data_IF_812934009940
#
_entry.id   IF_812934009940
#
_cell.length_a   1.000
_cell.length_b   1.000
_cell.length_c   1.000
_cell.angle_alpha   90.00
_cell.angle_beta   90.00
_cell.angle_gamma   90.00
#
_symmetry.space_group_name_H-M   'P 1'
#
loop_
_entity.id
_entity.type
_entity.pdbx_description
1 polymer ?
#
# COMPACT_ATOMS: atom_id res chain seq x y z
N UNK A 1 -4.29 -2.58 -31.37
CA UNK A 1 -5.40 -3.34 -30.32
C UNK A 1 -4.62 -2.88 -29.08
N UNK A 2 -3.70 -4.05 -28.12
CA UNK A 2 -3.13 -3.85 -27.31
C UNK A 2 -2.35 -2.47 -26.64
N UNK A 3 -1.87 -1.61 -27.80
CA UNK A 3 -1.22 -0.57 -27.22
C UNK A 3 -2.27 0.46 -26.77
N UNK A 4 -3.39 0.81 -28.00
CA UNK A 4 -4.58 1.38 -27.81
C UNK A 4 -4.96 1.57 -26.39
N UNK A 5 -5.86 -0.30 -26.15
CA UNK A 5 -6.34 -0.29 -24.70
C UNK A 5 -5.28 0.20 -23.67
N UNK A 6 -4.32 0.30 -23.36
CA UNK A 6 -3.25 0.48 -22.72
C UNK A 6 -3.12 2.29 -22.33
N UNK A 7 -3.20 3.00 -23.26
CA UNK A 7 -3.18 4.25 -23.41
C UNK A 7 -4.47 5.02 -23.21
N UNK A 8 -5.93 4.72 -24.18
CA UNK A 8 -6.88 4.72 -23.75
C UNK A 8 -7.20 4.91 -22.28
N UNK A 9 -7.13 3.66 -21.54
CA UNK A 9 -7.66 3.61 -20.11
C UNK A 9 -6.94 4.21 -18.88
N UNK A 10 -5.05 4.22 -19.48
CA UNK A 10 -4.40 5.56 -18.76
C UNK A 10 -4.75 6.92 -19.28
N UNK A 11 -5.18 7.33 -19.81
CA UNK A 11 -5.98 8.63 -20.45
C UNK A 11 -6.34 9.31 -19.45
N UNK A 12 -7.74 8.50 -18.78
CA UNK A 12 -8.36 9.06 -17.88
C UNK A 12 -8.17 8.99 -16.55
N UNK A 13 -6.78 8.63 -16.09
CA UNK A 13 -6.38 8.17 -14.84
C UNK A 13 -5.29 8.85 -14.66
N UNK A 14 -4.70 10.33 -15.98
CA UNK A 14 -4.34 11.35 -15.83
C UNK A 14 -2.55 10.49 -16.68
N UNK A 15 -2.80 9.59 -17.74
CA UNK A 15 -2.00 8.96 -18.29
C UNK A 15 -0.97 7.58 -17.44
N UNK A 16 -0.02 6.92 -18.38
CA UNK A 16 0.79 5.94 -17.85
C UNK A 16 1.88 6.27 -16.43
N UNK A 17 2.16 7.65 -16.70
CA UNK A 17 2.94 8.28 -16.07
C UNK A 17 2.06 8.25 -14.24
N UNK A 18 1.30 8.68 -14.14
CA UNK A 18 0.36 8.78 -12.90
C UNK A 18 0.07 7.64 -12.49
N UNK A 19 -0.46 6.72 -13.23
CA UNK A 19 -0.86 5.31 -13.30
C UNK A 19 0.18 4.49 -12.59
N UNK A 20 1.62 4.67 -12.90
CA UNK A 20 3.00 4.27 -12.41
C UNK A 20 3.29 4.65 -11.25
N UNK A 21 2.55 6.40 -10.96
CA UNK A 21 3.14 6.61 -9.54
C UNK A 21 2.38 6.07 -8.50
N UNK A 22 1.01 5.66 -8.58
CA UNK A 22 -0.08 5.36 -7.82
C UNK A 22 0.39 4.66 -6.61
N UNK A 23 1.58 3.97 -6.63
CA UNK A 23 2.16 3.80 -4.94
C UNK A 23 2.08 5.19 -4.06
N UNK A 24 2.43 6.17 -4.33
CA UNK A 24 2.45 7.30 -3.83
C UNK A 24 0.86 7.54 -2.93
N UNK A 25 0.22 7.04 -3.42
CA UNK A 25 -1.59 7.72 -3.18
C UNK A 25 -2.28 6.38 -2.56
N UNK A 26 -1.72 5.25 -2.89
CA UNK A 26 -1.99 4.07 -2.37
C UNK A 26 -1.08 3.00 -1.37
N UNK A 27 -1.89 2.44 -0.41
CA UNK A 27 -1.08 2.08 1.03
C UNK A 27 -1.09 3.40 1.81
N UNK A 28 -0.37 3.13 2.88
CA UNK A 28 0.17 3.75 3.87
C UNK A 28 1.21 4.66 3.71
N UNK A 29 0.76 5.57 4.24
CA UNK A 29 1.46 7.32 4.17
C UNK A 29 1.35 8.11 5.22
N UNK A 30 2.21 8.63 5.91
CA UNK A 30 2.03 9.87 6.56
C UNK A 30 1.76 11.36 5.64
N UNK A 31 0.97 11.97 6.36
CA UNK A 31 0.44 13.17 6.09
C UNK A 31 0.80 14.22 6.92
N UNK A 32 0.30 15.56 6.26
CA UNK A 32 1.16 16.92 7.40
C UNK A 32 -0.05 16.52 8.77
N UNK A 33 0.55 17.71 9.56
CA UNK A 33 0.06 17.57 10.77
C UNK A 33 0.29 16.32 11.49
N UNK A 34 1.14 14.92 11.28
CA UNK A 34 1.15 13.98 12.10
C UNK A 34 0.21 12.50 12.17
N UNK A 35 -0.74 12.95 11.08
CA UNK A 35 -1.65 12.34 10.92
C UNK A 35 -1.24 11.26 9.57
N UNK A 36 -1.68 10.30 9.18
CA UNK A 36 -1.44 9.30 8.20
C UNK A 36 -3.12 9.12 7.54
N UNK A 37 -2.64 9.09 6.16
CA UNK A 37 -3.50 8.45 5.30
C UNK A 37 -3.25 6.97 4.62
N UNK A 38 -3.99 6.10 4.68
CA UNK A 38 -4.18 4.53 4.13
C UNK A 38 -5.14 4.72 2.88
N UNK A 39 -5.03 4.16 1.41
CA UNK A 39 -5.52 3.79 0.73
C UNK A 39 -5.73 2.12 0.09
N UNK A 40 -6.57 1.82 -0.08
CA UNK A 40 -6.50 0.19 -1.18
C UNK A 40 -7.52 0.07 -2.05
N UNK A 41 -6.85 -0.52 -2.99
CA UNK A 41 -8.67 -1.26 -3.90
C UNK A 41 -8.96 -2.80 -3.40
N UNK A 42 -9.75 -2.57 -3.05
CA UNK A 42 -10.79 -4.13 -2.41
C UNK A 42 -12.04 -4.08 -2.90
N UNK A 43 -12.17 -3.67 -4.62
CA UNK A 43 -13.58 -4.81 -5.18
C UNK A 43 -14.49 -5.79 -4.59
N UNK A 44 -15.34 -5.73 -4.11
CA UNK A 44 -16.27 -6.52 -3.90
C UNK A 44 -16.94 -6.27 -2.11
N UNK A 45 -16.11 -5.26 -1.20
CA UNK A 45 -15.83 -5.50 0.10
C UNK A 45 -17.42 -4.68 0.47
N UNK A 46 -18.23 -4.96 1.06
CA UNK A 46 -18.99 -4.05 1.73
C UNK A 46 -18.57 -3.51 2.89
N UNK A 47 -17.13 -3.64 3.43
CA UNK A 47 -17.00 -3.11 4.73
C UNK A 47 -15.14 -3.29 4.85
N UNK A 48 -14.52 -2.91 4.78
CA UNK A 48 -12.76 -2.49 4.92
C UNK A 48 -12.44 -1.61 6.30
N UNK A 49 -11.45 -2.27 7.06
CA UNK A 49 -11.28 -1.36 8.05
C UNK A 49 -9.71 -1.67 8.20
N UNK A 50 -9.22 -0.57 8.40
CA UNK A 50 -7.64 -0.78 8.63
C UNK A 50 -7.46 -1.55 10.50
N UNK A 51 -6.45 -2.43 10.53
CA UNK A 51 -6.55 -2.66 11.54
C UNK A 51 -4.93 -3.12 12.29
N UNK A 52 -4.74 -2.83 13.40
CA UNK A 52 -3.36 -3.20 14.23
C UNK A 52 -2.86 -2.70 15.38
N UNK A 53 -1.36 -2.61 15.52
CA UNK A 53 -1.43 -2.44 17.14
C UNK A 53 -1.69 -1.30 17.23
N UNK A 54 -1.75 -0.44 16.56
CA UNK A 54 -2.23 0.81 16.63
C UNK A 54 -3.74 1.23 17.55
N UNK A 55 -4.52 0.22 17.03
CA UNK A 55 -5.94 0.46 17.47
C UNK A 55 -6.23 -1.42 18.32
N UNK A 56 -5.13 -1.71 18.61
CA UNK A 56 -5.32 -3.21 19.43
C UNK A 56 -6.21 -3.96 18.65
N UNK A 57 -6.24 -4.16 17.68
CA UNK A 57 -6.76 -5.03 16.69
C UNK A 57 -8.03 -5.06 16.38
N UNK A 58 -9.10 -3.74 16.62
CA UNK A 58 -10.28 -4.02 16.71
C UNK A 58 -10.91 -3.69 15.71
N UNK A 59 -11.49 -4.64 14.96
CA UNK A 59 -12.04 -4.76 13.49
C UNK A 59 -13.05 -3.42 13.32
N UNK A 60 -13.42 -2.22 14.35
CA UNK A 60 -14.35 -1.45 14.18
C UNK A 60 -14.20 -0.23 14.53
N UNK A 61 -12.87 0.19 14.94
CA UNK A 61 -12.45 1.42 15.58
C UNK A 61 -11.56 1.73 13.89
N UNK A 62 -12.00 1.34 13.02
CA UNK A 62 -10.84 2.25 11.86
C UNK A 62 -11.46 2.06 10.49
N UNK A 63 -12.91 2.32 10.35
CA UNK A 63 -13.72 2.34 8.97
C UNK A 63 -12.41 2.67 8.19
N UNK A 64 -12.44 2.70 6.38
CA UNK A 64 -12.38 2.95 5.40
C UNK A 64 -13.67 3.09 4.94
N UNK A 65 -13.89 4.29 3.79
CA UNK A 65 -14.66 4.80 3.38
C UNK A 65 -14.41 4.13 1.46
N UNK A 66 -15.67 4.08 1.01
CA UNK A 66 -15.53 3.93 -0.22
C UNK A 66 -15.18 5.22 -0.90
N UNK A 67 -14.90 5.51 -2.61
CA UNK A 67 -14.75 6.18 -2.64
C UNK A 67 -15.61 6.28 -4.00
N UNK A 68 -16.57 7.25 -3.88
CA UNK A 68 -17.59 7.63 -5.10
C UNK A 68 -16.72 7.80 -6.96
N UNK A 69 -15.55 8.63 -6.72
CA UNK A 69 -15.41 8.55 -8.01
C UNK A 69 -14.60 7.19 -8.65
N UNK A 70 -14.52 6.32 -7.93
CA UNK A 70 -13.64 4.75 -8.20
C UNK A 70 -14.01 3.52 -7.13
N UNK A 71 -15.44 3.00 -7.63
CA UNK A 71 -15.83 1.84 -6.56
C UNK A 71 -14.57 0.56 -6.59
N UNK A 72 -14.72 0.58 -5.12
CA UNK A 72 -14.21 -0.60 -4.98
C UNK A 72 -12.42 0.41 -4.23
N UNK A 73 -12.42 1.32 -4.36
CA UNK A 73 -10.87 2.22 -3.95
C UNK A 73 -11.67 2.67 -2.56
N UNK A 74 -10.71 2.44 -1.49
CA UNK A 74 -11.48 2.88 -0.10
C UNK A 74 -10.07 3.35 0.53
N UNK A 75 -10.54 4.55 1.27
CA UNK A 75 -9.46 4.71 1.75
C UNK A 75 -10.15 5.60 3.57
N UNK A 76 -8.45 5.81 4.45
CA UNK A 76 -9.21 6.30 5.69
C UNK A 76 -8.20 7.79 6.09
N UNK A 77 -8.30 8.20 7.22
CA UNK A 77 -7.54 9.38 7.41
C UNK A 77 -7.60 8.82 8.78
N UNK A 78 -5.75 8.67 9.44
CA UNK A 78 -5.92 8.22 10.46
C UNK A 78 -5.21 9.18 11.79
N UNK A 79 -5.98 10.29 12.67
CA UNK A 79 -5.55 11.40 13.01
C UNK A 79 -5.16 10.99 15.01
N UNK A 80 -4.88 12.13 15.35
CA UNK A 80 -4.95 12.29 16.67
C UNK A 80 -3.97 11.07 17.79
N UNK A 81 -4.64 10.54 18.52
CA UNK A 81 -3.92 9.57 19.65
C UNK A 81 -3.39 8.03 18.50
N UNK A 82 -4.55 7.82 17.69
CA UNK A 82 -4.16 6.47 16.77
C UNK A 82 -3.04 6.79 16.17
N UNK A 83 -3.03 7.94 14.98
CA UNK A 83 -1.71 8.43 14.91
C UNK A 83 -0.69 8.31 15.42
N UNK A 84 -0.29 8.79 16.33
CA UNK A 84 0.11 8.79 17.51
C UNK A 84 1.19 7.55 18.06
N UNK A 85 0.10 6.58 17.81
CA UNK A 85 0.00 5.22 18.73
C UNK A 85 0.54 4.30 17.25
N UNK A 86 0.77 4.88 15.99
CA UNK A 86 0.76 4.11 14.63
C UNK A 86 2.59 4.58 14.34
N UNK A 87 3.38 4.08 15.02
CA UNK A 87 4.86 4.18 15.18
C UNK A 87 5.57 3.40 14.20
N UNK A 88 6.68 3.92 13.83
CA UNK A 88 7.88 2.62 12.86
C UNK A 88 7.94 1.71 13.41
N UNK A 89 7.56 0.18 12.77
CA UNK A 89 7.67 -0.89 13.07
C UNK A 89 6.32 -1.76 13.56
N UNK A 90 5.14 -0.70 13.66
CA UNK A 90 4.38 -1.38 14.59
C UNK A 90 3.62 -2.41 13.05
N UNK A 91 2.86 -2.93 13.42
CA UNK A 91 2.08 -4.37 12.68
C UNK A 91 0.45 -3.98 12.62
N UNK A 92 0.43 -3.64 10.97
CA UNK A 92 -1.40 -3.81 10.48
C UNK A 92 -1.32 -4.89 9.30
N UNK A 93 -2.83 -4.66 9.20
CA UNK A 93 -3.66 -5.44 8.69
C UNK A 93 -4.76 -4.98 7.84
N UNK A 94 -5.68 -5.70 6.88
CA UNK A 94 -7.13 -4.91 6.72
C UNK A 94 -7.89 -5.80 7.67
N UNK A 95 -8.75 -6.23 7.87
CA UNK A 95 -10.23 -6.47 7.86
C UNK A 95 -10.97 -6.45 7.11
N UNK A 96 -11.60 -7.24 6.03
CA UNK A 96 -12.49 -7.39 4.88
C UNK A 96 -13.83 -7.80 5.11
N UNK A 97 -14.92 -7.69 5.34
CA UNK A 97 -15.97 -8.05 5.06
C UNK A 97 -16.53 -7.77 3.24
N UNK A 98 -16.48 -9.12 2.81
CA UNK A 98 -17.24 -9.02 1.37
C UNK A 98 -18.61 -9.01 1.38
N UNK A 99 -18.86 -8.41 0.12
CA UNK A 99 -20.39 -9.34 -0.14
C UNK A 99 -20.74 -10.14 -0.14
N UNK A 100 -20.55 -10.87 -0.42
CA UNK A 100 -20.15 -13.21 -0.45
C UNK A 100 -19.55 -13.39 0.17
N UNK A 101 -19.72 -14.64 1.37
CA UNK A 101 -18.41 -15.18 1.74
C UNK A 101 -18.26 -14.60 2.90
N UNK A 102 -17.09 -15.30 3.85
CA UNK A 102 -17.21 -15.10 4.95
C UNK A 102 -15.50 -13.82 5.07
N UNK A 103 -15.96 -12.64 6.34
CA UNK A 103 -15.00 -12.02 6.40
C UNK A 103 -13.12 -12.47 6.30
N UNK A 104 -12.11 -11.63 6.24
CA UNK A 104 -10.63 -11.88 5.76
C UNK A 104 -9.85 -11.04 6.09
N UNK A 105 -8.75 -11.68 6.39
CA UNK A 105 -7.45 -10.71 6.73
C UNK A 105 -6.25 -10.32 5.98
N UNK A 106 -6.81 -9.88 4.87
CA UNK A 106 -5.57 -10.05 3.74
C UNK A 106 -4.19 -8.83 4.29
N UNK A 107 -3.03 -9.43 4.11
CA UNK A 107 -1.97 -7.68 3.93
C UNK A 107 -2.51 -7.33 2.93
N UNK A 108 -2.13 -5.47 3.43
CA UNK A 108 -2.18 -4.59 2.39
C UNK A 108 -1.49 -4.93 1.16
N UNK A 109 -1.89 -4.80 -0.14
CA UNK A 109 -1.22 -4.77 -1.37
C UNK A 109 0.04 -3.91 -1.66
N UNK A 110 -0.18 -2.65 -1.03
CA UNK A 110 0.52 -1.68 -1.02
C UNK A 110 1.56 -1.44 0.26
N UNK A 111 1.98 -2.76 0.90
CA UNK A 111 2.70 -2.64 1.94
C UNK A 111 4.11 -2.09 1.56
N UNK A 112 4.97 -1.02 2.26
CA UNK A 112 6.54 -1.19 1.97
C UNK A 112 7.42 -2.24 2.56
N UNK A 113 6.75 -2.87 3.43
CA UNK A 113 7.48 -4.08 4.59
C UNK A 113 6.34 -4.78 5.03
N UNK A 114 6.45 -6.24 5.11
CA UNK A 114 6.15 -7.34 5.52
C UNK A 114 7.18 -7.81 6.71
N UNK A 115 6.63 -8.51 7.92
CA UNK A 115 7.32 -9.36 8.40
C UNK A 115 6.08 -10.58 8.83
N UNK A 116 7.01 -11.79 9.35
CA UNK A 116 6.01 -13.00 9.71
C UNK A 116 6.30 -12.37 11.07
N UNK A 117 4.93 -13.06 11.73
CA UNK A 117 4.57 -12.99 13.13
C UNK A 117 4.78 -14.40 13.74
N UNK A 118 5.30 -14.88 14.76
CA UNK A 118 5.30 -16.31 15.15
C UNK A 118 4.39 -16.84 15.75
N UNK A 119 3.92 -15.97 16.32
CA UNK A 119 2.28 -16.34 17.27
C UNK A 119 1.16 -16.36 16.40
N UNK A 120 0.67 -16.20 15.35
CA UNK A 120 0.15 -16.08 14.06
C UNK A 120 0.16 -17.17 13.30
N UNK A 121 1.74 -17.63 13.27
CA UNK A 121 2.14 -18.29 11.66
C UNK A 121 1.79 -17.31 10.24
N UNK A 122 1.46 -16.14 10.26
CA UNK A 122 1.30 -15.53 9.20
C UNK A 122 2.33 -13.87 8.78
N UNK A 123 2.21 -13.71 8.10
CA UNK A 123 2.37 -12.54 7.68
C UNK A 123 1.58 -10.95 7.94
N UNK A 124 2.34 -9.85 8.62
CA UNK A 124 1.94 -8.70 8.99
C UNK A 124 2.17 -7.90 8.16
N UNK A 125 1.72 -6.83 7.64
CA UNK A 125 2.06 -5.36 7.25
C UNK A 125 2.91 -4.30 8.10
N UNK A 126 4.22 -4.28 7.96
CA UNK A 126 4.81 -3.09 8.97
C UNK A 126 4.71 -1.69 8.21
N UNK A 127 4.12 -1.29 9.07
CA UNK A 127 4.11 0.38 9.54
C UNK A 127 5.77 1.11 8.97
N UNK A 128 6.25 1.13 7.99
CA UNK A 128 7.51 2.04 7.67
C UNK A 128 7.50 2.84 6.57
N UNK A 129 7.66 4.04 7.75
CA UNK A 129 7.87 5.39 6.40
C UNK A 129 8.63 5.21 5.94
N UNK A 130 9.40 5.30 4.84
CA UNK A 130 10.46 5.79 4.12
C UNK A 130 10.89 7.11 4.29
N UNK A 131 11.42 7.23 5.47
CA UNK A 131 12.94 8.15 5.89
C UNK A 131 13.86 8.24 5.08
N UNK A 132 13.75 9.18 3.82
CA UNK A 132 14.60 9.56 3.22
C UNK A 132 15.01 9.31 1.77
N UNK A 133 16.21 10.11 0.68
CA UNK A 133 16.60 10.23 -0.27
C UNK A 133 17.18 9.21 -0.55
N UNK A 134 17.03 7.84 -0.82
CA UNK A 134 18.28 6.96 -1.09
C UNK A 134 19.12 7.45 -2.27
N UNK A 135 20.40 8.00 -1.66
CA UNK A 135 21.67 8.49 -2.81
C UNK A 135 21.09 7.33 -3.97
N UNK A 136 21.37 8.13 -5.02
CA UNK A 136 21.05 7.21 -6.19
C UNK A 136 22.63 6.96 -6.32
N UNK A 137 22.32 5.12 -6.70
CA UNK A 137 23.53 4.11 -7.55
C UNK A 137 23.83 5.49 -8.25
N UNK A 138 25.56 5.61 -8.19
CA UNK A 138 26.04 6.40 -9.13
C UNK A 138 25.95 5.64 -10.31
N UNK A 139 25.23 6.62 -11.36
CA UNK A 139 25.08 6.22 -13.17
C UNK A 139 26.07 5.19 -12.96
N UNK A 140 25.78 4.30 -13.39
CA UNK A 140 26.45 3.35 -14.44
C UNK A 140 27.07 4.10 -15.47
N UNK A 141 28.28 3.67 -15.73
CA UNK A 141 29.18 4.33 -16.75
C UNK A 141 27.98 3.74 -17.61
N UNK A 142 27.81 4.62 -18.71
CA UNK A 142 26.54 4.61 -19.74
C UNK A 142 26.47 3.29 -20.37
N UNK A 143 25.09 2.82 -21.14
CA UNK A 143 25.12 1.64 -21.90
C UNK A 143 26.04 1.21 -22.22
N UNK A 144 26.92 0.21 -21.89
CA UNK A 144 28.11 -0.55 -22.11
C UNK A 144 28.08 -0.70 -23.92
N UNK A 145 29.52 -0.50 -24.32
CA UNK A 145 29.25 -0.49 -26.00
C UNK A 145 29.47 -2.18 -26.11
N UNK A 146 29.25 -3.62 -25.38
CA UNK A 146 29.60 -4.65 -25.57
C UNK A 146 28.35 -5.48 -24.64
N UNK A 147 27.52 -6.45 -25.62
CA UNK A 147 26.74 -6.92 -24.72
C UNK A 147 26.75 -7.22 -22.94
N UNK A 148 25.74 -7.37 -22.82
CA UNK A 148 25.56 -7.51 -21.39
C UNK A 148 26.00 -8.77 -20.69
N UNK A 149 26.23 -8.52 -19.93
CA UNK A 149 26.95 -9.95 -18.88
C UNK A 149 26.48 -9.74 -17.28
N UNK A 150 25.15 -10.47 -17.41
CA UNK A 150 24.41 -10.74 -16.18
C UNK A 150 24.93 -11.66 -15.27
N UNK A 151 25.49 -11.32 -14.12
CA UNK A 151 25.38 -12.55 -12.83
C UNK A 151 24.04 -12.51 -12.24
N UNK A 152 23.05 -13.31 -12.01
CA UNK A 152 22.37 -13.90 -11.05
C UNK A 152 22.93 -14.25 -9.89
N UNK A 153 22.35 -13.63 -8.84
CA UNK A 153 22.81 -13.81 -7.25
C UNK A 153 21.60 -13.91 -6.32
N UNK A 154 22.43 -14.48 -5.11
CA UNK A 154 20.95 -14.44 -4.36
C UNK A 154 21.23 -14.49 -2.51
N UNK A 155 20.82 -12.89 -2.45
CA UNK A 155 21.57 -12.50 -0.92
C UNK A 155 21.06 -13.57 0.12
#
# INVERSE_FOLDING_TARGET
ARIACLTEGAASLGGLREVSESYRNFGLHKTGAGAWSFREWVPGATGVFLVGEFNAWDKAATPLEESEDFPGVWSCRIAGAAAASFAKGSKYKLYVVPKEGEPYWPVPAWSTRYAYTPDTNLLDAVCWPLEAKVKPLAPGAGVPAVPDRIYECHL
#
